data_IF_461348075543
#
_entry.id   IF_461348075543
#
_cell.length_a   1.000
_cell.length_b   1.000
_cell.length_c   1.000
_cell.angle_alpha   90.00
_cell.angle_beta   90.00
_cell.angle_gamma   90.00
#
_symmetry.space_group_name_H-M   'P 1'
#
loop_
_entity.id
_entity.type
_entity.pdbx_description
1 polymer ?
#
# COMPACT_ATOMS: atom_id res chain seq x y z
N UNK A 1 -9.75 -2.30 -19.25
CA UNK A 1 -9.15 -4.02 -19.28
C UNK A 1 -8.80 -4.68 -18.15
N UNK A 2 -9.17 -5.67 -17.82
CA UNK A 2 -8.87 -5.98 -16.62
C UNK A 2 -7.60 -7.53 -16.60
N UNK A 3 -7.25 -7.41 -15.32
CA UNK A 3 -5.97 -8.56 -15.76
C UNK A 3 -6.77 -9.90 -15.23
N UNK A 4 -5.97 -10.72 -16.10
CA UNK A 4 -6.72 -12.17 -16.16
C UNK A 4 -5.19 -13.08 -15.86
N UNK A 5 -5.37 -13.87 -14.56
CA UNK A 5 -4.00 -15.35 -14.35
C UNK A 5 -4.18 -16.14 -15.13
N UNK A 6 -3.17 -16.50 -16.02
CA UNK A 6 -3.38 -17.87 -16.60
C UNK A 6 -2.70 -19.12 -16.13
N UNK A 7 -2.97 -20.25 -16.12
CA UNK A 7 -2.26 -21.49 -16.12
C UNK A 7 -2.24 -22.39 -17.95
N UNK A 8 -1.01 -22.32 -18.19
CA UNK A 8 -0.76 -22.62 -20.11
C UNK A 8 -0.07 -23.29 -20.01
N UNK A 9 0.63 -24.02 -20.71
CA UNK A 9 1.55 -25.10 -21.67
C UNK A 9 1.82 -24.10 -22.78
N UNK A 10 3.03 -24.40 -22.80
CA UNK A 10 3.82 -23.64 -23.81
C UNK A 10 4.30 -24.63 -24.86
N UNK A 11 4.53 -24.05 -26.09
CA UNK A 11 5.13 -25.20 -27.19
C UNK A 11 5.70 -26.63 -27.05
N UNK A 12 6.94 -26.27 -25.70
CA UNK A 12 7.74 -27.33 -25.17
C UNK A 12 7.15 -27.85 -24.28
N UNK A 13 5.71 -28.14 -24.47
CA UNK A 13 5.40 -29.14 -22.78
C UNK A 13 5.22 -28.60 -21.30
N UNK A 14 6.08 -27.59 -21.37
CA UNK A 14 6.14 -26.97 -19.96
C UNK A 14 5.31 -26.04 -19.60
N UNK A 15 4.62 -26.24 -18.42
CA UNK A 15 3.66 -25.42 -17.73
C UNK A 15 4.22 -24.06 -17.38
N UNK A 16 3.49 -22.91 -17.76
CA UNK A 16 3.60 -21.20 -17.96
C UNK A 16 2.62 -20.57 -17.12
N UNK A 17 2.81 -20.02 -15.73
CA UNK A 17 2.41 -19.48 -15.13
C UNK A 17 2.15 -18.03 -15.35
N UNK A 18 1.51 -17.40 -16.24
CA UNK A 18 1.29 -15.42 -15.99
C UNK A 18 0.21 -14.77 -16.12
N UNK A 19 0.07 -13.65 -16.18
CA UNK A 19 -0.66 -12.21 -16.38
C UNK A 19 -1.22 -11.96 -17.72
N UNK A 20 -2.45 -11.91 -18.37
CA UNK A 20 -2.72 -11.03 -19.52
C UNK A 20 -3.83 -10.12 -18.82
N UNK A 21 -3.63 -9.17 -19.89
CA UNK A 21 -4.88 -7.76 -20.08
C UNK A 21 -5.73 -8.16 -20.88
N UNK A 22 -6.88 -7.82 -20.29
CA UNK A 22 -8.15 -8.54 -21.72
C UNK A 22 -9.30 -7.79 -21.11
N UNK A 23 -9.81 -7.47 -22.02
CA UNK A 23 -11.74 -6.67 -21.43
C UNK A 23 -12.48 -8.03 -21.18
N UNK A 24 -12.04 -9.36 -21.54
CA UNK A 24 -12.51 -10.33 -20.78
C UNK A 24 -11.86 -11.86 -21.43
N UNK A 25 -12.56 -12.77 -20.68
CA UNK A 25 -12.02 -13.97 -20.64
C UNK A 25 -11.88 -14.97 -21.94
N UNK A 26 -12.80 -14.25 -22.58
CA UNK A 26 -12.59 -14.97 -24.12
C UNK A 26 -11.15 -14.41 -25.27
N UNK A 27 -11.58 -13.13 -24.86
CA UNK A 27 -10.44 -12.03 -25.50
C UNK A 27 -9.16 -12.70 -24.85
N UNK A 28 -8.83 -12.47 -23.32
CA UNK A 28 -7.47 -13.39 -22.47
C UNK A 28 -7.44 -14.50 -23.53
N UNK A 29 -8.15 -15.71 -23.20
CA UNK A 29 -7.56 -16.74 -23.89
C UNK A 29 -7.76 -17.19 -25.79
N UNK A 30 -8.10 -15.85 -26.61
CA UNK A 30 -7.44 -15.91 -27.75
C UNK A 30 -6.11 -15.13 -27.99
N UNK A 31 -5.36 -14.20 -26.98
CA UNK A 31 -4.73 -13.85 -27.24
C UNK A 31 -3.45 -14.85 -26.78
N UNK A 32 -4.26 -15.56 -25.57
CA UNK A 32 -2.86 -16.12 -25.49
C UNK A 32 -2.47 -17.52 -26.48
N UNK A 33 -3.92 -17.81 -27.17
CA UNK A 33 -3.52 -18.82 -28.15
C UNK A 33 -2.26 -18.00 -28.97
N UNK A 34 -2.63 -16.92 -29.54
CA UNK A 34 -1.87 -16.53 -30.37
C UNK A 34 -0.03 -16.25 -29.80
N UNK A 35 -0.04 -15.93 -28.75
CA UNK A 35 1.48 -16.41 -28.32
C UNK A 35 2.02 -17.68 -28.35
N UNK A 36 1.15 -18.41 -28.79
CA UNK A 36 1.42 -19.79 -28.26
C UNK A 36 1.40 -20.83 -27.54
N UNK A 37 0.49 -20.21 -26.84
CA UNK A 37 0.49 -20.86 -25.16
C UNK A 37 -1.20 -21.76 -25.30
N UNK A 38 -1.57 -22.62 -24.91
CA UNK A 38 -2.60 -23.35 -24.72
C UNK A 38 -3.04 -22.79 -22.96
N UNK A 39 -4.08 -22.25 -23.13
CA UNK A 39 -4.52 -22.18 -21.76
C UNK A 39 -5.20 -23.16 -21.03
N UNK A 40 -4.86 -23.38 -20.05
CA UNK A 40 -5.83 -24.52 -19.04
C UNK A 40 -6.38 -23.81 -17.63
N UNK A 41 -6.24 -23.30 -17.31
CA UNK A 41 -7.21 -22.49 -16.82
C UNK A 41 -6.90 -20.77 -16.67
N UNK A 42 -7.99 -20.17 -17.21
CA UNK A 42 -7.96 -18.81 -16.88
C UNK A 42 -8.94 -18.11 -15.57
N UNK A 43 -8.45 -17.27 -15.12
CA UNK A 43 -9.33 -16.66 -14.19
C UNK A 43 -9.08 -15.00 -13.65
N UNK A 44 -9.97 -14.33 -13.66
CA UNK A 44 -9.97 -12.93 -13.10
C UNK A 44 -9.39 -12.60 -12.01
N UNK A 45 -7.70 -12.00 -11.94
CA UNK A 45 -7.27 -11.81 -10.67
C UNK A 45 -8.08 -10.81 -10.14
N UNK A 46 -8.74 -11.10 -8.81
CA UNK A 46 -9.06 -10.35 -7.75
C UNK A 46 -8.26 -10.35 -6.50
N UNK A 47 -6.93 -10.73 -6.65
CA UNK A 47 -6.40 -10.75 -5.33
C UNK A 47 -5.01 -10.09 -5.67
N UNK A 48 -4.99 -9.11 -4.62
CA UNK A 48 -3.80 -7.85 -4.04
C UNK A 48 -2.20 -8.86 -4.09
N UNK A 49 -2.28 -9.88 -4.70
CA UNK A 49 -1.07 -11.03 -4.06
C UNK A 49 0.43 -10.24 -4.81
N UNK A 50 0.19 -9.31 -6.15
CA UNK A 50 1.06 -8.93 -7.16
C UNK A 50 1.66 -7.60 -6.60
N UNK A 51 0.97 -6.86 -5.28
CA UNK A 51 1.38 -6.07 -4.42
C UNK A 51 2.05 -6.41 -3.81
N UNK A 52 2.57 -7.29 -2.54
CA UNK A 52 3.63 -8.08 -2.07
C UNK A 52 4.82 -8.17 -2.76
N UNK A 53 4.62 -9.08 -3.99
CA UNK A 53 5.98 -9.53 -4.74
C UNK A 53 6.93 -8.47 -5.17
N UNK A 54 5.46 -7.21 -5.78
CA UNK A 54 6.21 -6.13 -6.32
C UNK A 54 6.82 -5.07 -4.76
N UNK A 55 6.79 -4.83 -3.91
CA UNK A 55 7.52 -4.52 -2.57
C UNK A 55 8.47 -5.33 -2.70
N UNK A 56 8.51 -7.19 -2.97
CA UNK A 56 9.83 -7.52 -2.57
C UNK A 56 10.93 -7.11 -3.44
N UNK A 57 10.71 -7.09 -4.59
CA UNK A 57 10.99 -6.94 -5.96
C UNK A 57 11.76 -5.79 -6.21
N UNK A 58 11.31 -4.59 -5.60
CA UNK A 58 11.52 -3.32 -5.11
C UNK A 58 12.81 -3.53 -4.49
N UNK A 59 12.71 -4.11 -3.37
CA UNK A 59 13.52 -4.12 -2.01
C UNK A 59 15.10 -5.19 -2.53
N UNK A 60 14.59 -5.94 -3.49
CA UNK A 60 15.96 -6.77 -3.36
C UNK A 60 16.52 -6.08 -4.92
N UNK A 61 15.60 -5.27 -6.06
CA UNK A 61 16.76 -4.34 -7.16
C UNK A 61 17.21 -3.04 -6.56
N UNK A 62 16.71 -2.61 -5.38
CA UNK A 62 17.82 -1.62 -4.86
C UNK A 62 19.55 -1.97 -4.12
N UNK A 63 18.59 -3.58 -3.56
CA UNK A 63 20.08 -3.88 -2.87
C UNK A 63 21.11 -4.63 -3.98
N UNK A 64 20.58 -5.41 -5.31
CA UNK A 64 21.41 -5.61 -6.16
C UNK A 64 22.59 -4.58 -6.78
N UNK A 65 21.25 -3.04 -7.62
CA UNK A 65 21.62 -2.14 -8.16
C UNK A 65 23.15 -1.69 -7.29
N UNK A 66 22.65 -1.40 -5.73
CA UNK A 66 23.40 -0.29 -5.08
C UNK A 66 25.05 -1.46 -5.11
N UNK A 67 24.91 -2.86 -4.69
CA UNK A 67 26.07 -4.04 -4.84
C UNK A 67 26.94 -3.62 -5.59
N UNK A 68 26.04 -3.88 -7.19
CA UNK A 68 26.58 -3.80 -8.43
C UNK A 68 27.83 -2.88 -8.81
N UNK A 69 26.97 -1.14 -8.52
CA UNK A 69 27.03 -0.04 -8.95
C UNK A 69 28.00 0.18 -7.49
N UNK A 70 28.11 -0.04 -7.18
CA UNK A 70 29.27 0.20 -5.65
C UNK A 70 30.59 -0.59 -6.45
N UNK A 71 30.46 -1.84 -6.71
CA UNK A 71 31.47 -2.92 -7.63
C UNK A 71 32.20 -2.25 -8.95
N UNK A 72 31.68 -0.97 -9.28
CA UNK A 72 31.91 -0.26 -10.28
C UNK A 72 31.50 -1.09 -11.52
N UNK A 73 30.09 -1.79 -11.42
CA UNK A 73 29.13 -2.71 -12.82
C UNK A 73 29.40 -1.88 -13.58
N UNK A 74 28.91 -1.57 -14.87
CA UNK A 74 28.25 -0.80 -15.11
C UNK A 74 26.55 -0.68 -15.27
N UNK A 75 25.45 0.41 -15.17
CA UNK A 75 24.27 0.32 -15.01
C UNK A 75 23.56 -0.45 -15.43
N UNK A 76 23.44 -0.86 -17.03
CA UNK A 76 23.16 -1.55 -18.32
C UNK A 76 23.49 -2.71 -17.77
N UNK A 77 24.45 -3.40 -17.00
CA UNK A 77 24.67 -5.03 -16.68
C UNK A 77 24.14 -5.18 -15.04
N UNK A 78 23.92 -4.21 -14.22
CA UNK A 78 23.76 -4.04 -13.32
C UNK A 78 22.14 -4.45 -13.13
N UNK A 79 21.48 -3.57 -14.20
CA UNK A 79 19.65 -4.10 -14.31
C UNK A 79 19.40 -4.87 -14.99
N UNK A 80 20.55 -5.50 -15.91
CA UNK A 80 20.25 -6.85 -16.04
C UNK A 80 19.92 -8.05 -15.48
N UNK A 81 21.10 -7.98 -14.48
CA UNK A 81 21.29 -9.15 -13.20
C UNK A 81 20.25 -8.93 -12.21
N UNK A 82 19.82 -7.57 -11.70
CA UNK A 82 18.81 -7.18 -10.70
C UNK A 82 17.28 -7.70 -10.88
N UNK A 83 17.20 -7.40 -12.70
CA UNK A 83 15.50 -7.61 -12.87
C UNK A 83 15.24 -8.88 -12.99
N UNK A 84 16.05 -10.39 -12.74
CA UNK A 84 15.66 -11.40 -12.83
C UNK A 84 14.76 -12.07 -13.53
N UNK A 85 13.85 -12.81 -13.61
CA UNK A 85 13.05 -13.49 -14.62
C UNK A 85 11.68 -12.54 -15.04
N UNK A 86 11.45 -10.61 -14.67
CA UNK A 86 10.86 -9.93 -14.95
C UNK A 86 11.57 -9.73 -16.91
N UNK A 87 11.49 -10.43 -17.45
CA UNK A 87 11.82 -9.93 -19.27
C UNK A 87 10.90 -9.23 -19.50
N UNK A 88 9.89 -8.20 -19.93
CA UNK A 88 9.03 -7.41 -19.71
C UNK A 88 9.57 -6.17 -19.63
N UNK A 89 9.85 -5.80 -17.84
CA UNK A 89 10.45 -4.56 -17.58
C UNK A 89 12.06 -4.55 -17.93
N UNK A 90 12.59 -5.48 -17.83
CA UNK A 90 13.70 -6.15 -18.21
C UNK A 90 14.43 -5.08 -19.29
N UNK A 91 13.65 -5.78 -20.72
CA UNK A 91 13.90 -4.92 -21.93
C UNK A 91 13.58 -3.81 -22.34
N UNK A 92 12.32 -3.14 -21.55
CA UNK A 92 11.83 -1.47 -21.58
C UNK A 92 13.41 -0.81 -20.64
N UNK A 93 13.56 -1.46 -19.77
CA UNK A 93 14.59 -0.41 -19.20
C UNK A 93 16.06 -0.25 -19.89
N UNK A 94 16.25 -1.45 -20.65
CA UNK A 94 17.54 -1.99 -21.12
C UNK A 94 17.61 -0.92 -22.48
N UNK A 95 16.52 -0.96 -23.30
CA UNK A 95 16.06 -0.20 -24.88
C UNK A 95 16.35 1.21 -23.98
N UNK A 96 15.79 1.71 -22.91
CA UNK A 96 15.84 3.18 -22.45
C UNK A 96 17.27 3.62 -22.35
N UNK A 97 17.91 2.92 -21.46
CA UNK A 97 19.35 2.62 -20.77
C UNK A 97 20.18 3.00 -22.44
N UNK A 98 20.31 2.06 -22.82
CA UNK A 98 20.93 2.22 -24.75
C UNK A 98 20.38 3.31 -25.71
N UNK A 99 19.61 3.99 -25.03
CA UNK A 99 19.11 4.85 -26.04
C UNK A 99 19.67 6.27 -25.08
N UNK A 100 20.60 6.31 -24.25
CA UNK A 100 21.24 7.08 -23.44
C UNK A 100 20.04 7.85 -22.46
N UNK A 101 19.07 7.43 -21.90
CA UNK A 101 18.45 7.87 -21.03
C UNK A 101 18.86 7.33 -19.67
N UNK A 102 18.66 8.45 -18.51
CA UNK A 102 18.99 8.49 -17.23
C UNK A 102 17.95 7.19 -16.62
N UNK A 103 18.69 6.54 -15.74
CA UNK A 103 18.27 4.82 -14.94
C UNK A 103 16.87 5.89 -14.78
N UNK A 104 16.82 6.79 -13.70
CA UNK A 104 15.33 7.21 -13.65
C UNK A 104 14.50 7.52 -14.03
N UNK A 105 14.30 7.54 -15.51
CA UNK A 105 13.41 8.01 -16.83
C UNK A 105 12.89 7.09 -17.14
N UNK A 106 14.80 5.28 -17.29
CA UNK A 106 13.88 4.80 -18.11
C UNK A 106 12.91 3.88 -16.47
N UNK A 107 13.18 3.66 -14.92
CA UNK A 107 12.40 3.49 -14.19
C UNK A 107 11.11 4.23 -14.61
N UNK A 108 11.07 5.78 -14.28
CA UNK A 108 9.52 6.15 -14.79
C UNK A 108 8.66 5.75 -16.24
N UNK A 109 9.39 5.19 -17.22
CA UNK A 109 8.70 4.98 -18.15
C UNK A 109 7.93 3.84 -18.09
N UNK A 110 8.65 2.82 -17.06
CA UNK A 110 8.18 1.60 -16.92
C UNK A 110 6.78 1.69 -15.66
N UNK A 111 5.86 2.26 -15.77
CA UNK A 111 5.11 2.06 -15.78
C UNK A 111 4.29 1.39 -14.59
N UNK A 112 4.05 1.67 -13.31
CA UNK A 112 3.64 0.68 -12.09
C UNK A 112 4.69 -0.21 -11.48
N UNK A 113 5.87 -0.25 -11.95
CA UNK A 113 6.42 -1.50 -11.60
C UNK A 113 7.52 -0.72 -10.42
N UNK A 114 8.10 1.05 -10.18
CA UNK A 114 8.85 1.65 -9.44
C UNK A 114 7.51 2.62 -9.23
N UNK A 115 7.82 2.86 -7.72
CA UNK A 115 7.20 3.99 -7.26
C UNK A 115 7.54 5.46 -7.68
N UNK A 116 6.83 6.69 -7.62
CA UNK A 116 7.62 8.06 -7.71
C UNK A 116 8.69 8.40 -6.73
N UNK A 117 8.24 7.73 -5.62
CA UNK A 117 9.41 7.83 -4.79
C UNK A 117 10.98 7.38 -4.93
N UNK A 118 10.34 5.91 -5.34
CA UNK A 118 11.84 5.76 -5.86
C UNK A 118 12.71 6.04 -7.17
N UNK A 119 11.15 6.54 -7.93
CA UNK A 119 12.11 7.33 -9.26
C UNK A 119 12.55 8.57 -9.01
N UNK A 120 11.92 9.80 -7.94
CA UNK A 120 12.45 10.73 -7.37
C UNK A 120 14.03 11.00 -6.28
N UNK A 121 14.12 9.82 -5.65
CA UNK A 121 15.28 9.51 -4.66
C UNK A 121 16.34 8.87 -6.04
N UNK A 122 16.21 7.62 -6.66
CA UNK A 122 17.45 7.41 -7.97
C UNK A 122 17.41 8.74 -8.69
N UNK A 123 16.76 9.46 -9.52
CA UNK A 123 17.10 10.73 -9.98
C UNK A 123 17.94 11.90 -9.05
N UNK A 124 17.60 12.14 -8.13
CA UNK A 124 18.77 13.20 -6.88
C UNK A 124 20.01 12.18 -7.15
N UNK A 125 20.15 10.81 -6.73
CA UNK A 125 21.45 9.83 -6.89
C UNK A 125 21.79 10.19 -8.21
N UNK A 126 21.19 10.33 -9.21
CA UNK A 126 22.11 10.49 -10.37
C UNK A 126 22.61 12.06 -10.34
N UNK A 127 21.49 12.34 -10.28
CA UNK A 127 22.38 14.17 -10.58
C UNK A 127 23.54 14.39 -8.86
N UNK A 128 23.52 13.78 -7.82
CA UNK A 128 24.43 14.18 -7.15
C UNK A 128 25.70 13.37 -7.33
N UNK A 129 25.62 12.20 -8.41
CA UNK A 129 26.84 11.27 -8.45
C UNK A 129 26.99 10.25 -7.71
N UNK A 130 26.14 9.90 -6.80
CA UNK A 130 25.89 9.26 -5.34
C UNK A 130 25.02 7.97 -5.45
N UNK A 131 24.54 7.29 -6.78
CA UNK A 131 23.91 6.59 -7.04
C UNK A 131 23.73 5.00 -5.94
N UNK A 132 25.18 4.59 -6.03
CA UNK A 132 25.04 3.56 -5.45
C UNK A 132 24.92 3.68 -3.79
N UNK A 133 24.99 4.52 -3.30
CA UNK A 133 24.55 5.09 -1.50
C UNK A 133 23.32 5.23 -0.97
N UNK A 134 22.94 5.75 -2.51
CA UNK A 134 20.91 6.44 -2.64
C UNK A 134 20.51 4.86 -2.79
N UNK A 135 20.84 4.37 -3.16
CA UNK A 135 20.17 2.87 -4.05
C UNK A 135 20.21 2.12 -2.50
N UNK A 136 21.34 2.09 -1.96
CA UNK A 136 21.87 1.12 -0.61
C UNK A 136 20.83 1.71 0.47
N UNK A 137 20.77 3.53 0.76
CA UNK A 137 19.70 3.77 1.76
C UNK A 137 18.12 3.62 1.47
N UNK A 138 18.01 3.68 0.16
CA UNK A 138 16.88 3.41 -0.59
C UNK A 138 15.95 1.70 0.17
N UNK A 139 17.08 0.91 -0.27
CA UNK A 139 16.67 -0.67 0.10
C UNK A 139 16.66 -0.80 1.37
N UNK A 140 17.38 0.05 2.66
CA UNK A 140 17.13 -0.05 3.93
C UNK A 140 15.57 0.33 4.58
N UNK A 141 15.15 1.75 3.58
CA UNK A 141 13.91 2.58 4.35
C UNK A 141 12.75 1.59 3.63
N UNK A 142 12.72 0.74 2.33
CA UNK A 142 12.08 -0.23 1.53
C UNK A 142 11.84 -1.79 2.67
N UNK A 143 12.67 -2.26 3.01
CA UNK A 143 13.30 -2.95 3.57
C UNK A 143 12.83 -2.93 5.10
N UNK A 144 12.81 -2.07 5.93
CA UNK A 144 12.48 -1.51 7.49
C UNK A 144 10.41 -1.33 7.30
N UNK A 145 10.56 -0.14 6.38
CA UNK A 145 8.67 -0.46 5.75
C UNK A 145 8.06 -2.17 5.81
N UNK A 146 9.01 -2.76 4.60
CA UNK A 146 8.06 -3.86 4.71
C UNK A 146 8.34 -4.95 5.97
N UNK A 147 9.25 -5.17 6.67
CA UNK A 147 9.37 -5.64 8.04
C UNK A 147 8.33 -5.10 8.82
N UNK A 148 8.05 -4.26 8.95
CA UNK A 148 6.88 -3.40 9.90
C UNK A 148 5.90 -3.53 9.52
N UNK A 149 5.70 -3.76 8.15
CA UNK A 149 4.23 -4.33 7.80
C UNK A 149 3.81 -5.97 8.56
N UNK A 150 4.64 -6.52 7.94
CA UNK A 150 4.85 -8.16 8.49
C UNK A 150 4.81 -8.19 9.48
N UNK A 151 5.41 -7.49 10.35
CA UNK A 151 5.22 -7.37 12.09
C UNK A 151 3.96 -7.20 12.39
N UNK A 152 3.42 -6.32 11.79
CA UNK A 152 2.02 -5.32 12.18
C UNK A 152 0.55 -6.64 12.24
N UNK A 153 0.85 -7.36 10.50
CA UNK A 153 0.23 -8.96 10.44
C UNK A 153 0.28 -9.35 11.58
N UNK A 154 1.64 -10.34 11.70
CA UNK A 154 1.61 -11.26 12.35
C UNK A 154 1.07 -10.47 13.80
N UNK A 155 1.25 -9.88 14.53
CA UNK A 155 0.69 -9.16 15.84
C UNK A 155 -0.89 -9.54 15.93
N UNK A 156 -1.84 -9.04 14.60
CA UNK A 156 -3.23 -8.38 14.34
C UNK A 156 -3.70 -10.31 14.24
N UNK A 157 -2.54 -11.01 14.08
CA UNK A 157 -3.36 -12.85 14.03
C UNK A 157 -4.30 -12.92 15.67
N UNK A 158 -3.78 -12.87 16.44
CA UNK A 158 -4.06 -13.23 17.22
C UNK A 158 -5.46 -12.50 18.07
N UNK A 159 -5.44 -11.18 18.24
CA UNK A 159 -6.47 -10.39 18.58
C UNK A 159 -7.55 -10.88 17.66
N UNK A 160 -7.58 -11.05 16.40
CA UNK A 160 -8.33 -11.17 15.43
C UNK A 160 -8.94 -12.76 15.71
N UNK A 161 -8.06 -13.55 15.63
CA UNK A 161 -8.74 -14.96 15.99
C UNK A 161 -9.55 -15.09 17.23
N UNK A 162 -8.87 -14.42 18.56
CA UNK A 162 -10.02 -14.16 19.73
C UNK A 162 -11.64 -13.48 20.03
N UNK A 163 -11.25 -12.45 18.91
CA UNK A 163 -12.48 -11.82 18.71
C UNK A 163 -13.65 -12.78 17.72
N UNK A 164 -12.77 -13.40 16.80
CA UNK A 164 -13.65 -14.39 15.97
C UNK A 164 -14.01 -15.41 16.90
N UNK A 165 -13.60 -15.91 17.87
CA UNK A 165 -13.80 -16.66 18.19
C UNK A 165 -15.20 -16.71 20.13
N UNK A 166 -14.91 -15.62 20.39
CA UNK A 166 -15.48 -14.74 21.20
C UNK A 166 -17.11 -13.95 20.52
N UNK A 167 -16.76 -13.94 19.19
CA UNK A 167 -18.36 -13.29 18.66
C UNK A 167 -19.18 -14.02 18.45
N UNK A 168 -18.36 -15.55 17.79
CA UNK A 168 -18.79 -17.29 17.54
C UNK A 168 -19.38 -17.56 18.72
N UNK A 169 -18.90 -17.63 20.06
CA UNK A 169 -19.48 -17.85 21.32
C UNK A 169 -20.26 -17.12 21.27
N UNK A 170 -20.23 -16.25 21.56
CA UNK A 170 -21.50 -14.81 21.90
C UNK A 170 -22.91 -15.06 21.15
N UNK A 171 -22.77 -15.24 19.90
CA UNK A 171 -23.44 -15.62 19.30
C UNK A 171 -24.54 -16.71 18.99
N UNK A 172 -23.81 -17.85 19.55
CA UNK A 172 -24.74 -19.14 20.18
C UNK A 172 -25.01 -19.07 21.26
N UNK A 173 -24.41 -18.38 22.09
CA UNK A 173 -25.18 -18.28 23.43
C UNK A 173 -26.58 -17.18 23.12
N UNK A 174 -26.59 -15.83 22.14
CA UNK A 174 -27.82 -15.36 21.78
C UNK A 174 -28.86 -16.29 21.57
N UNK A 175 -28.43 -17.47 20.36
CA UNK A 175 -29.60 -17.76 19.44
C UNK A 175 -29.67 -19.26 20.10
N UNK A 176 -29.42 -19.97 20.93
CA UNK A 176 -29.52 -21.55 21.26
C UNK A 176 -30.03 -21.12 22.85
N UNK A 177 -28.73 -20.42 23.83
CA UNK A 177 -29.14 -20.61 25.35
C UNK A 177 -30.09 -19.54 25.80
N UNK A 178 -30.38 -18.34 25.27
CA UNK A 178 -31.11 -17.35 25.19
C UNK A 178 -32.33 -17.43 25.33
N UNK A 179 -32.61 -18.29 24.44
CA UNK A 179 -34.26 -18.45 24.08
C UNK A 179 -35.12 -19.62 25.16
N UNK A 180 -33.97 -20.95 25.87
CA UNK A 180 -34.35 -21.46 26.56
C UNK A 180 -34.78 -20.91 27.81
N UNK A 181 -33.62 -20.00 27.86
CA UNK A 181 -33.85 -19.39 29.28
C UNK A 181 -35.41 -18.98 29.61
N UNK A 182 -35.13 -17.69 28.21
CA UNK A 182 -37.03 -17.07 28.09
C UNK A 182 -38.28 -18.02 28.27
N UNK A 183 -38.07 -19.50 27.77
CA UNK A 183 -39.24 -20.29 28.08
C UNK A 183 -39.31 -20.75 29.27
N UNK A 184 -38.23 -20.65 29.94
CA UNK A 184 -38.44 -20.79 31.55
C UNK A 184 -38.96 -20.15 32.30
N UNK A 185 -38.57 -18.60 32.34
CA UNK A 185 -38.90 -17.73 33.28
C UNK A 185 -40.74 -17.17 32.79
N UNK A 186 -41.00 -17.80 31.44
CA UNK A 186 -42.56 -17.68 31.28
C UNK A 186 -43.32 -18.83 31.59
N UNK A 187 -42.88 -20.10 31.93
CA UNK A 187 -43.33 -20.80 32.64
C UNK A 187 -43.57 -20.74 34.24
N UNK A 188 -42.66 -19.62 35.32
CA UNK A 188 -42.29 -19.14 36.33
C UNK A 188 -43.15 -17.74 36.27
N UNK A 189 -44.23 -17.60 35.71
CA UNK A 189 -44.38 -16.06 35.50
C UNK A 189 -43.76 -14.94 35.87
N UNK A 190 -42.33 -15.30 35.57
CA UNK A 190 -41.12 -14.31 36.33
C UNK A 190 -40.80 -13.32 35.53
N UNK A 191 -40.77 -11.74 35.17
CA UNK A 191 -40.28 -11.01 34.64
C UNK A 191 -38.68 -11.15 34.64
N UNK A 192 -38.58 -11.17 33.51
CA UNK A 192 -37.11 -11.25 32.86
C UNK A 192 -36.38 -9.95 32.85
N UNK A 193 -35.33 -10.05 33.67
CA UNK A 193 -34.40 -8.58 33.90
C UNK A 193 -34.23 -7.77 32.23
N UNK A 194 -34.27 -6.53 32.68
CA UNK A 194 -34.07 -5.69 31.30
C UNK A 194 -33.37 -5.83 30.25
N UNK A 195 -32.23 -6.34 30.95
CA UNK A 195 -30.64 -6.77 29.68
C UNK A 195 -30.88 -7.81 28.88
N UNK A 196 -31.68 -9.04 29.74
CA UNK A 196 -32.30 -10.26 29.06
C UNK A 196 -33.11 -9.50 28.19
N UNK A 197 -34.02 -9.27 28.31
CA UNK A 197 -35.25 -8.81 27.44
C UNK A 197 -34.54 -7.65 26.22
N UNK A 198 -33.71 -6.98 26.22
CA UNK A 198 -32.38 -6.06 24.84
C UNK A 198 -31.96 -7.35 23.91
N UNK A 199 -31.45 -8.33 25.10
CA UNK A 199 -30.53 -9.23 24.22
C UNK A 199 -31.66 -10.30 23.56
N UNK A 200 -32.70 -10.89 23.51
CA UNK A 200 -33.36 -11.63 23.29
C UNK A 200 -34.40 -10.50 22.03
N UNK A 201 -34.70 -9.13 22.05
CA UNK A 201 -34.74 -8.28 20.85
C UNK A 201 -33.66 -8.32 19.97
N UNK A 202 -32.54 -8.07 20.80
CA UNK A 202 -31.08 -8.16 19.48
C UNK A 202 -31.37 -9.58 18.86
N UNK A 203 -31.65 -10.72 19.63
CA UNK A 203 -31.24 -12.17 18.86
C UNK A 203 -32.35 -12.55 17.97
N UNK A 204 -33.80 -11.63 18.19
CA UNK A 204 -34.83 -11.78 17.06
C UNK A 204 -34.50 -11.26 16.03
N UNK A 205 -34.41 -9.66 16.05
CA UNK A 205 -33.90 -8.90 15.12
C UNK A 205 -32.71 -9.32 14.68
N UNK A 206 -31.93 -9.69 14.86
CA UNK A 206 -30.09 -10.06 14.49
C UNK A 206 -30.35 -10.00 12.94
N UNK A 207 -30.75 -10.78 11.69
CA UNK A 207 -30.95 -10.68 10.64
C UNK A 207 -31.24 -9.22 9.88
N UNK A 208 -32.45 -8.43 10.62
CA UNK A 208 -32.96 -7.36 10.50
C UNK A 208 -31.97 -6.56 10.32
N UNK A 209 -31.03 -6.59 11.76
CA UNK A 209 -30.65 -5.40 12.13
C UNK A 209 -29.12 -5.76 11.33
N UNK A 210 -28.42 -6.95 11.76
CA UNK A 210 -27.31 -7.13 10.01
C UNK A 210 -27.43 -6.64 8.86
N UNK A 211 -28.88 -6.95 8.28
CA UNK A 211 -28.89 -6.49 7.12
C UNK A 211 -28.87 -4.78 6.68
N UNK A 212 -29.70 -3.97 7.89
CA UNK A 212 -29.40 -2.44 7.99
C UNK A 212 -28.66 -1.95 8.47
N UNK A 213 -27.66 -2.58 8.67
CA UNK A 213 -26.28 -2.40 9.09
C UNK A 213 -25.56 -2.61 8.62
N UNK A 214 -25.35 -3.78 7.83
CA UNK A 214 -24.64 -3.64 6.63
C UNK A 214 -25.13 -2.95 5.06
N UNK A 215 -26.05 -2.19 5.15
CA UNK A 215 -26.64 -1.31 4.07
C UNK A 215 -26.22 0.11 4.76
N UNK A 216 -26.39 0.75 6.02
CA UNK A 216 -25.86 1.57 6.45
C UNK A 216 -24.33 1.98 6.31
N UNK A 217 -23.07 0.90 6.55
CA UNK A 217 -21.97 0.27 6.20
C UNK A 217 -21.27 0.40 4.94
N UNK A 218 -22.35 0.52 3.93
CA UNK A 218 -22.19 0.37 2.60
C UNK A 218 -22.87 1.58 2.18
N UNK A 219 -23.38 2.12 2.39
CA UNK A 219 -24.08 3.25 2.33
C UNK A 219 -22.68 4.19 2.59
N UNK A 220 -22.30 4.80 4.22
CA UNK A 220 -21.73 5.31 5.08
C UNK A 220 -20.34 5.02 4.29
N UNK A 221 -19.40 3.73 4.15
CA UNK A 221 -18.43 3.75 3.63
C UNK A 221 -18.33 4.37 1.84
N UNK A 222 -19.26 3.96 1.14
CA UNK A 222 -19.56 4.72 -0.30
C UNK A 222 -19.50 6.44 -0.34
N UNK A 223 -20.07 6.97 0.95
CA UNK A 223 -20.31 8.31 0.90
C UNK A 223 -18.72 8.62 1.43
N UNK A 224 -17.66 7.87 2.60
CA UNK A 224 -16.69 8.40 2.43
C UNK A 224 -15.70 8.13 1.44
N UNK A 225 -15.65 6.99 0.60
CA UNK A 225 -15.11 6.84 -0.38
C UNK A 225 -15.39 8.00 -1.48
N UNK A 226 -16.59 8.45 -1.40
CA UNK A 226 -16.75 9.31 -2.59
C UNK A 226 -16.04 10.89 -1.66
N UNK A 227 -16.25 11.04 -0.96
CA UNK A 227 -15.75 12.33 -0.09
C UNK A 227 -13.97 12.01 0.12
N UNK A 228 -13.59 11.55 0.08
CA UNK A 228 -11.98 10.62 -0.08
C UNK A 228 -11.44 10.88 -1.45
N UNK A 229 -12.38 11.04 -2.72
CA UNK A 229 -11.52 11.29 -4.43
C UNK A 229 -11.93 12.33 -4.64
N UNK A 230 -12.64 13.51 -3.37
CA UNK A 230 -12.94 14.34 -3.78
C UNK A 230 -11.31 15.61 -3.53
N UNK A 231 -10.76 16.10 -3.82
CA UNK A 231 -9.54 16.84 -3.42
C UNK A 231 -9.79 17.11 -2.28
N UNK A 232 -11.01 18.50 -2.22
CA UNK A 232 -11.32 19.02 -0.55
C UNK A 232 -11.13 17.67 0.71
N UNK A 233 -12.29 17.11 0.26
CA UNK A 233 -12.46 15.83 0.90
C UNK A 233 -11.36 14.80 1.44
N UNK A 234 -10.72 14.91 1.00
CA UNK A 234 -9.31 13.80 0.91
C UNK A 234 -8.29 14.45 2.41
N UNK A 235 -8.33 16.19 1.85
CA UNK A 235 -7.60 16.70 3.24
C UNK A 235 -8.31 16.98 4.23
N UNK A 236 -9.95 17.00 4.35
CA UNK A 236 -10.69 17.27 5.28
C UNK A 236 -10.41 15.67 6.08
N UNK A 237 -10.73 14.22 5.27
CA UNK A 237 -10.15 12.79 6.34
C UNK A 237 -8.96 12.83 6.58
N UNK A 238 -7.76 13.31 5.93
CA UNK A 238 -6.66 13.34 6.13
C UNK A 238 -5.90 14.46 7.39
N UNK A 239 -6.28 15.10 7.77
CA UNK A 239 -6.70 16.09 8.67
C UNK A 239 -7.52 15.99 10.30
N UNK A 240 -8.61 15.15 9.64
CA UNK A 240 -9.33 14.32 10.68
C UNK A 240 -8.44 13.17 11.36
N UNK A 241 -8.22 12.06 10.35
CA UNK A 241 -7.25 11.10 10.89
C UNK A 241 -5.77 11.71 11.98
N UNK A 242 -5.18 12.82 11.40
CA UNK A 242 -4.18 13.26 12.44
C UNK A 242 -4.86 13.94 13.75
N UNK A 243 -6.05 14.23 13.69
CA UNK A 243 -7.05 14.88 15.08
C UNK A 243 -7.58 13.92 15.87
N UNK A 244 -7.47 12.43 15.61
CA UNK A 244 -7.85 11.92 16.58
C UNK A 244 -7.57 11.50 17.70
N UNK A 245 -7.79 11.25 18.96
CA UNK A 245 -7.14 11.23 20.45
C UNK A 245 -6.12 10.19 20.56
N UNK A 246 -6.56 9.04 20.13
CA UNK A 246 -5.90 7.58 19.69
C UNK A 246 -5.15 7.30 18.82
N UNK A 247 -5.51 7.31 18.10
CA UNK A 247 -4.85 6.94 16.47
C UNK A 247 -3.93 8.46 15.83
N UNK A 248 -4.42 9.49 16.16
CA UNK A 248 -3.89 10.38 15.46
C UNK A 248 -2.34 10.73 15.98
N UNK A 249 -2.25 10.69 17.15
CA UNK A 249 -0.33 10.48 18.03
C UNK A 249 -0.38 9.25 17.24
N UNK A 250 -0.11 8.22 17.12
CA UNK A 250 0.36 7.42 16.30
C UNK A 250 0.71 7.31 14.94
N UNK A 251 -0.45 8.28 14.00
CA UNK A 251 -0.16 8.93 12.43
C UNK A 251 0.90 9.68 12.73
N UNK A 252 0.83 11.00 13.12
CA UNK A 252 1.84 11.76 13.51
C UNK A 252 2.80 11.31 13.84
N UNK A 253 3.13 10.38 14.46
CA UNK A 253 4.45 9.97 14.86
C UNK A 253 5.54 9.26 13.85
N UNK A 254 4.30 8.60 13.47
CA UNK A 254 4.60 7.72 12.14
C UNK A 254 5.32 8.86 10.94
N UNK A 255 4.05 9.64 10.98
CA UNK A 255 4.61 10.44 9.53
C UNK A 255 5.77 11.35 9.71
N UNK A 256 5.98 12.17 11.21
CA UNK A 256 6.96 12.32 11.53
C UNK A 256 8.46 11.43 11.51
N UNK A 257 8.32 10.80 11.60
CA UNK A 257 9.03 9.28 12.01
C UNK A 257 9.66 8.84 10.04
N UNK A 258 9.03 9.11 9.42
CA UNK A 258 8.96 8.97 8.02
C UNK A 258 9.85 10.19 7.10
N UNK A 259 9.03 11.69 7.88
CA UNK A 259 10.02 12.67 7.29
C UNK A 259 10.93 12.89 7.62
N UNK A 260 11.25 12.89 9.10
CA UNK A 260 12.94 13.05 9.32
C UNK A 260 13.85 12.12 8.89
N UNK A 261 13.71 10.53 8.67
CA UNK A 261 14.40 9.69 8.18
C UNK A 261 14.89 9.81 6.91
N UNK A 262 13.51 10.16 5.94
CA UNK A 262 14.15 10.40 4.84
C UNK A 262 14.95 11.71 3.93
N UNK A 263 14.33 12.92 4.88
CA UNK A 263 14.93 13.88 4.93
C UNK A 263 16.79 14.05 5.55
N UNK A 264 17.04 12.96 6.68
CA UNK A 264 18.42 12.97 6.79
C UNK A 264 18.81 12.34 5.88
N UNK A 265 18.20 11.31 4.94
CA UNK A 265 19.00 10.40 3.82
C UNK A 265 19.22 11.64 2.57
N UNK A 266 18.07 11.78 2.39
CA UNK A 266 18.54 12.77 1.37
C UNK A 266 19.59 13.76 1.44
N UNK A 267 19.80 14.42 2.64
CA UNK A 267 20.81 15.40 3.13
C UNK A 267 22.26 14.47 2.97
N UNK A 268 21.82 13.54 3.44
CA UNK A 268 23.30 12.64 4.06
C UNK A 268 23.77 12.03 2.40
N UNK A 269 23.13 11.91 1.70
CA UNK A 269 23.24 11.71 0.09
C UNK A 269 24.03 13.12 -0.51
N UNK A 270 24.03 14.30 0.17
CA UNK A 270 24.23 15.03 -1.01
C UNK A 270 23.61 15.97 -1.46
N UNK A 271 21.84 15.90 -1.29
CA UNK A 271 20.76 16.48 -1.81
C UNK A 271 20.72 17.70 -0.85
N UNK A 272 20.65 18.73 -1.24
CA UNK A 272 19.79 20.19 -0.45
C UNK A 272 18.71 19.57 0.26
N UNK A 273 18.35 20.55 1.23
CA UNK A 273 17.37 20.49 1.89
C UNK A 273 16.32 20.81 1.40
N UNK A 274 16.07 22.50 0.34
CA UNK A 274 14.94 22.50 -0.61
C UNK A 274 14.75 21.35 -1.44
N UNK A 275 15.39 20.80 -2.69
CA UNK A 275 15.31 19.70 -3.24
C UNK A 275 14.81 18.32 -2.52
N UNK A 276 15.27 18.61 -1.62
CA UNK A 276 14.84 17.42 -0.38
C UNK A 276 13.61 17.35 -0.07
N UNK A 277 12.96 18.57 0.58
CA UNK A 277 11.53 19.07 0.66
C UNK A 277 10.48 18.92 -0.41
N UNK A 278 11.00 19.34 -1.43
CA UNK A 278 10.38 18.94 -3.19
C UNK A 278 10.04 17.05 -3.19
N UNK A 279 10.91 15.90 -3.09
CA UNK A 279 11.03 15.21 -2.97
C UNK A 279 9.53 14.71 -1.90
N UNK A 280 10.17 14.87 -0.68
CA UNK A 280 8.84 14.60 0.41
C UNK A 280 7.47 15.54 -0.27
N UNK A 281 7.32 16.35 -0.44
CA UNK A 281 6.16 16.54 -0.80
C UNK A 281 5.62 15.93 -2.04
N UNK A 282 6.47 14.96 -2.88
CA UNK A 282 5.98 14.26 -4.04
C UNK A 282 5.35 13.03 -3.68
N UNK A 283 6.18 12.32 -2.04
CA UNK A 283 6.05 11.46 -1.71
C UNK A 283 4.92 11.07 -0.74
N UNK A 284 4.81 11.94 -0.04
CA UNK A 284 3.44 12.56 1.10
C UNK A 284 2.53 11.88 0.45
N UNK A 285 2.27 10.81 1.13
CA UNK A 285 0.53 10.24 1.02
C UNK A 285 -0.83 10.90 1.54
N UNK A 286 -0.29 11.71 2.53
CA UNK A 286 -1.45 12.84 3.02
C UNK A 286 -1.16 13.92 2.62
N UNK A 287 -2.75 13.96 2.12
CA UNK A 287 -2.67 15.29 1.08
C UNK A 287 -2.68 16.70 2.39
N UNK A 288 -2.72 16.69 3.28
CA UNK A 288 -2.42 17.51 4.60
C UNK A 288 -1.20 17.93 4.72
N UNK A 289 -0.53 17.17 4.83
CA UNK A 289 0.91 16.86 5.25
C UNK A 289 1.89 17.86 3.78
N UNK A 290 1.23 16.67 2.42
CA UNK A 290 1.45 17.29 1.37
C UNK A 290 1.62 18.99 1.10
N UNK A 291 0.28 19.36 1.61
CA UNK A 291 -0.10 21.31 1.57
C UNK A 291 1.26 21.97 2.70
N UNK A 292 1.22 21.50 3.72
CA UNK A 292 1.98 21.74 4.56
C UNK A 292 3.87 21.95 3.96
N UNK A 293 4.04 20.29 3.37
CA UNK A 293 5.55 20.69 2.72
C UNK A 293 5.95 21.58 1.52
N UNK A 294 4.49 22.02 0.75
CA UNK A 294 4.35 22.76 -0.27
C UNK A 294 4.72 24.01 0.47
N UNK A 295 3.68 24.81 1.68
CA UNK A 295 4.29 25.57 2.19
C UNK A 295 5.29 25.75 2.91
N UNK A 296 6.25 25.21 3.35
CA UNK A 296 7.74 25.13 3.76
C UNK A 296 8.21 25.03 2.48
N UNK A 297 8.24 24.72 1.55
CA UNK A 297 9.18 25.05 0.18
C UNK A 297 9.02 26.37 -0.02
N UNK A 298 8.01 26.91 -0.08
CA UNK A 298 8.01 28.25 -0.57
C UNK A 298 9.06 29.14 0.40
N UNK A 299 8.79 29.04 1.22
CA UNK A 299 9.17 30.07 2.90
C UNK A 299 10.51 29.87 2.94
N UNK A 300 10.99 28.67 2.34
CA UNK A 300 13.01 28.40 2.12
C UNK A 300 12.90 28.85 0.79
N UNK A 301 12.34 28.74 -0.14
CA UNK A 301 12.39 29.41 -1.23
C UNK A 301 12.93 31.32 -1.16
N UNK A 302 11.86 31.97 0.34
CA UNK A 302 12.05 33.14 0.30
C UNK A 302 13.34 33.58 1.57
N UNK A 303 13.99 32.49 1.49
CA UNK A 303 15.24 32.68 2.44
C UNK A 303 15.02 32.29 4.00
N UNK A 304 13.83 32.22 4.68
CA UNK A 304 13.62 31.07 5.75
C UNK A 304 14.29 30.26 6.20
N UNK A 305 14.77 29.68 7.24
CA UNK A 305 15.79 28.94 7.76
C UNK A 305 14.58 27.63 7.86
N UNK A 306 14.89 26.87 7.95
CA UNK A 306 14.12 25.59 7.82
C UNK A 306 13.28 24.87 9.19
N UNK A 307 13.70 25.43 10.25
CA UNK A 307 13.56 25.51 11.55
C UNK A 307 11.82 26.98 11.18
N UNK A 308 12.16 27.61 10.92
CA UNK A 308 10.90 28.99 10.68
C UNK A 308 9.63 28.51 9.90
N UNK A 309 10.12 27.92 9.10
CA UNK A 309 9.42 27.29 7.83
C UNK A 309 8.75 26.25 8.43
N UNK A 310 9.27 25.51 9.17
CA UNK A 310 8.44 24.31 10.13
C UNK A 310 7.81 25.29 10.70
N UNK A 311 7.86 26.03 11.69
CA UNK A 311 6.98 26.76 12.50
C UNK A 311 5.67 27.05 12.22
N UNK A 312 6.16 28.24 10.97
CA UNK A 312 5.13 28.46 10.66
C UNK A 312 4.59 27.54 9.89
N UNK A 313 4.52 26.34 8.88
CA UNK A 313 3.77 25.57 8.80
C UNK A 313 2.90 24.32 9.46
N UNK A 314 3.54 24.71 10.97
CA UNK A 314 2.98 24.06 12.09
C UNK A 314 2.45 22.57 11.60
N UNK A 315 3.58 21.95 11.24
CA UNK A 315 3.59 20.49 10.86
C UNK A 315 4.12 19.63 12.03
N UNK A 316 4.96 19.98 13.00
CA UNK A 316 5.55 19.46 14.27
C UNK A 316 5.06 20.43 15.64
#
# INVERSE_FOLDING_TARGET
MHKYTYEGMNKAGSREKGYIQADSVKEAMTELRRQQIVPIKVRRSWLPQQKNNLEKFRINFCKQMAVMLESGIPTMQAVDISMGNREDVKGMLKDNLAKGYALSTAMQMSKGYFSDFMVSVVRAGELSGNLPQVLAKLHEILKKNHDSKEKLKGIMIYPMFLCCVSGFLMLLLLYQVLPVFATVFAGFDAQLPWITTMLLKLGDNLTLYLGQGMFVFLLVGGVLYRIYHTHKGGIFLDRLRLGMPLLGRLCRQREQAVFFNTMAMLINSGISIRRSLELLENICQNLYLQFKYKSMNRQLAQGSSLSGAMSVAGVY
#
